data_IF_987492669369
#
_entry.id   IF_987492669369
#
_cell.length_a   1.000
_cell.length_b   1.000
_cell.length_c   1.000
_cell.angle_alpha   90.00
_cell.angle_beta   90.00
_cell.angle_gamma   90.00
#
_symmetry.space_group_name_H-M   'P 1'
#
loop_
_entity.id
_entity.type
_entity.pdbx_description
1 polymer ?
#
# COMPACT_ATOMS: atom_id res chain seq x y z
N UNK A 1 0.52 16.56 -7.95
CA UNK A 1 -0.37 15.78 -7.83
C UNK A 1 -0.27 14.73 -8.84
N UNK A 2 -0.43 13.25 -8.73
CA UNK A 2 -0.36 12.18 -9.91
C UNK A 2 -1.57 12.22 -10.73
N UNK A 3 -1.44 12.01 -11.74
CA UNK A 3 -2.95 12.52 -12.75
C UNK A 3 -3.59 11.10 -12.65
N UNK A 4 -4.49 10.74 -12.97
CA UNK A 4 -5.78 9.33 -13.55
C UNK A 4 -4.72 8.30 -14.12
N UNK A 5 -3.85 8.66 -14.84
CA UNK A 5 -3.00 7.53 -16.07
C UNK A 5 -1.68 7.42 -15.18
N UNK A 6 -0.93 8.42 -14.35
CA UNK A 6 -0.25 8.24 -12.98
C UNK A 6 -0.60 7.21 -12.10
N UNK A 7 -1.72 7.52 -11.58
CA UNK A 7 -2.18 6.62 -10.31
C UNK A 7 -2.30 4.78 -10.83
N UNK A 8 -3.12 4.99 -12.59
CA UNK A 8 -2.59 3.56 -13.02
C UNK A 8 -1.52 2.66 -12.71
N UNK A 9 -0.63 3.57 -13.53
CA UNK A 9 0.58 2.79 -13.59
C UNK A 9 1.41 2.29 -12.70
N UNK A 10 1.31 3.50 -11.31
CA UNK A 10 1.59 3.03 -10.07
C UNK A 10 1.34 1.93 -9.60
N UNK A 11 -0.69 1.55 -9.62
CA UNK A 11 -1.35 0.76 -9.20
C UNK A 11 -1.10 -0.91 -9.61
N UNK A 12 -0.43 -0.19 -11.13
CA UNK A 12 -0.15 -1.90 -12.38
C UNK A 12 1.24 -2.29 -11.71
N UNK A 13 2.08 -1.22 -11.37
CA UNK A 13 3.43 -1.72 -10.92
C UNK A 13 3.26 -2.10 -9.68
N UNK A 14 2.48 -2.04 -8.50
CA UNK A 14 2.52 -2.50 -7.58
C UNK A 14 1.73 -3.76 -7.47
N UNK A 15 0.57 -3.86 -8.26
CA UNK A 15 0.20 -5.08 -8.11
C UNK A 15 0.59 -6.68 -8.83
N UNK A 16 1.59 -6.01 -9.83
CA UNK A 16 2.60 -7.23 -10.39
C UNK A 16 3.53 -7.72 -9.33
N UNK A 17 4.19 -6.99 -8.29
CA UNK A 17 4.68 -6.79 -8.09
C UNK A 17 4.81 -7.99 -6.47
N UNK A 18 3.64 -7.20 -5.53
CA UNK A 18 2.99 -8.01 -4.72
C UNK A 18 1.71 -8.95 -4.62
N UNK A 19 0.60 -8.48 -5.70
CA UNK A 19 -0.46 -9.32 -5.79
C UNK A 19 -0.25 -11.18 -5.99
N UNK A 20 -1.51 -11.65 -5.11
CA UNK A 20 -1.11 -12.96 -5.02
C UNK A 20 -0.03 -13.21 -3.77
N UNK A 21 1.05 -12.76 -3.43
CA UNK A 21 2.21 -12.76 -2.49
C UNK A 21 1.38 -12.93 -1.17
N UNK A 22 1.80 -13.60 -0.18
CA UNK A 22 1.74 -13.50 1.32
C UNK A 22 2.66 -12.29 1.98
N UNK A 23 2.02 -11.67 2.54
CA UNK A 23 2.74 -10.17 3.48
C UNK A 23 3.67 -10.89 4.67
N UNK A 24 5.00 -11.20 4.34
CA UNK A 24 5.55 -11.38 5.49
C UNK A 24 6.14 -10.44 6.28
N UNK A 25 5.16 -9.15 5.96
CA UNK A 25 5.74 -8.33 7.00
C UNK A 25 4.71 -7.20 6.44
N UNK A 26 4.06 -6.36 7.37
CA UNK A 26 3.65 -5.09 7.12
C UNK A 26 3.76 -3.93 7.87
N UNK A 27 4.15 -2.57 7.63
CA UNK A 27 4.67 -1.49 8.69
C UNK A 27 3.67 -0.45 7.95
N UNK A 28 3.37 0.16 9.33
CA UNK A 28 2.79 1.96 9.16
C UNK A 28 3.50 3.00 10.30
N UNK A 29 3.71 3.65 9.43
CA UNK A 29 4.24 4.90 10.31
C UNK A 29 3.55 5.57 11.27
N UNK A 30 2.12 5.83 11.59
CA UNK A 30 1.06 5.59 12.42
C UNK A 30 0.62 5.25 13.54
N UNK A 31 0.89 6.07 14.18
CA UNK A 31 0.48 4.58 15.75
C UNK A 31 -0.75 4.39 15.82
N UNK A 32 -1.85 4.89 15.41
CA UNK A 32 -3.70 4.33 15.28
C UNK A 32 -3.38 2.79 14.34
N UNK A 33 -2.69 2.93 13.25
CA UNK A 33 -2.37 2.18 12.37
C UNK A 33 -1.80 0.54 12.91
N UNK A 34 -0.88 0.89 13.95
CA UNK A 34 -0.06 -0.12 14.35
C UNK A 34 -0.68 -1.64 14.60
N UNK A 35 -1.82 -1.39 15.43
CA UNK A 35 -2.25 -2.96 15.50
C UNK A 35 -2.97 -3.80 14.41
N UNK A 36 -3.04 -2.94 12.92
CA UNK A 36 -3.02 -3.95 11.68
C UNK A 36 -2.09 -4.66 11.28
N UNK A 37 -1.28 -4.00 11.79
CA UNK A 37 0.30 -4.88 10.76
C UNK A 37 0.22 -6.03 11.48
N UNK A 38 -0.17 -6.68 12.74
CA UNK A 38 -0.48 -7.93 12.87
C UNK A 38 -1.63 -9.08 12.19
N UNK A 39 -2.62 -8.01 11.83
CA UNK A 39 -3.98 -8.14 11.26
C UNK A 39 -3.37 -8.64 9.71
N UNK A 40 -2.53 -8.06 9.25
CA UNK A 40 -2.32 -8.17 7.94
C UNK A 40 -1.49 -8.85 7.35
N UNK A 41 -0.23 -8.98 8.73
CA UNK A 41 0.92 -10.16 8.53
C UNK A 41 0.20 -11.38 8.32
N UNK A 42 1.20 -12.47 7.19
CA UNK A 42 0.44 -13.18 6.77
C UNK A 42 -0.21 -13.69 6.19
N UNK A 43 -1.14 -12.44 5.32
CA UNK A 43 -2.23 -12.43 4.60
C UNK A 43 -2.00 -12.17 3.17
N UNK A 44 -2.37 -12.90 2.07
CA UNK A 44 -2.21 -12.63 0.94
C UNK A 44 -3.12 -11.27 0.50
N UNK A 45 -2.28 -10.36 -0.52
CA UNK A 45 -2.42 -9.13 -1.02
C UNK A 45 -3.25 -9.59 -2.09
N UNK A 46 -4.42 -9.55 -2.17
CA UNK A 46 -5.34 -9.81 -3.44
C UNK A 46 -5.72 -9.03 -4.89
N UNK A 47 -5.44 -7.53 -4.33
CA UNK A 47 -5.26 -6.88 -5.24
C UNK A 47 -4.39 -5.56 -4.93
N UNK A 48 -4.57 -4.51 -5.77
CA UNK A 48 -3.53 -3.67 -5.19
C UNK A 48 -4.25 -2.50 -7.07
N UNK A 49 -5.45 -1.56 -6.68
CA UNK A 49 -6.37 -0.75 -8.02
C UNK A 49 -6.19 0.89 -7.18
N UNK A 50 -6.45 1.09 -8.27
CA UNK A 50 -6.93 2.98 -8.03
C UNK A 50 -8.39 3.14 -7.65
N UNK A 51 -8.48 4.04 -6.26
CA UNK A 51 -10.00 4.42 -6.36
C UNK A 51 -9.89 5.88 -6.43
N UNK A 52 -10.26 6.54 -7.35
CA UNK A 52 -10.20 8.04 -7.50
C UNK A 52 -8.68 8.52 -7.98
N UNK A 53 -8.19 9.25 -6.62
CA UNK A 53 -6.49 9.73 -6.77
C UNK A 53 -5.50 8.99 -5.69
N UNK A 54 -6.66 7.65 -5.10
CA UNK A 54 -6.23 6.79 -4.11
C UNK A 54 -5.12 5.24 -4.86
N UNK A 55 -4.86 5.09 -3.78
CA UNK A 55 -4.37 3.34 -4.12
C UNK A 55 -5.19 2.65 -2.98
N UNK A 56 -5.59 1.50 -3.59
CA UNK A 56 -5.96 0.54 -2.31
C UNK A 56 -5.61 -1.16 -2.77
N UNK A 57 -5.04 -1.38 -1.65
CA UNK A 57 -4.06 -2.71 -1.04
C UNK A 57 -5.12 -3.39 -0.57
N UNK A 58 -5.87 -4.43 -1.55
CA UNK A 58 -6.78 -5.18 -0.54
C UNK A 58 -6.14 -6.79 -0.25
N UNK A 59 -7.04 -7.04 0.93
CA UNK A 59 -6.14 -7.87 1.82
C UNK A 59 -7.01 -9.54 1.21
N UNK A 60 -7.13 -11.10 1.49
CA UNK A 60 -7.69 -12.22 1.80
C UNK A 60 -8.57 -12.25 3.01
N UNK A 61 -8.16 -11.34 4.09
CA UNK A 61 -9.32 -11.10 5.18
C UNK A 61 -10.14 -9.96 5.41
N UNK A 62 -10.73 -9.05 4.34
CA UNK A 62 -11.34 -9.05 3.86
C UNK A 62 -11.29 -7.44 4.38
N UNK A 63 -9.73 -7.05 4.95
CA UNK A 63 -9.68 -6.07 4.58
C UNK A 63 -9.00 -4.89 3.60
N UNK A 64 -8.28 -3.92 3.59
CA UNK A 64 -7.70 -3.16 2.41
C UNK A 64 -7.34 -1.67 3.06
N UNK A 65 -5.92 -1.78 2.16
CA UNK A 65 -5.76 -0.53 3.24
C UNK A 65 -5.64 0.63 1.84
N UNK A 66 -6.16 1.59 2.27
CA UNK A 66 -6.53 3.04 1.17
C UNK A 66 -5.72 4.18 2.09
N UNK A 67 -4.69 3.99 0.48
CA UNK A 67 -3.70 5.62 0.83
C UNK A 67 -3.31 6.55 -0.28
N UNK A 68 -3.48 7.98 0.29
CA UNK A 68 -3.69 8.81 -0.63
C UNK A 68 -2.16 9.13 -0.92
N UNK A 69 -1.64 9.77 -2.28
CA UNK A 69 -0.58 10.45 -2.12
C UNK A 69 -0.27 11.37 -2.15
N UNK A 70 -1.39 12.78 -2.00
CA UNK A 70 -1.20 13.80 -1.85
C UNK A 70 0.07 14.18 -2.99
N UNK A 71 0.55 15.60 -2.21
CA UNK A 71 1.57 16.16 -3.24
C UNK A 71 3.32 15.43 -3.00
N UNK A 72 3.11 14.68 -1.83
CA UNK A 72 4.48 13.80 -1.48
C UNK A 72 4.71 12.35 -1.66
N UNK A 73 3.82 11.92 -1.90
CA UNK A 73 3.25 10.22 -1.74
C UNK A 73 3.97 9.83 -2.89
N UNK A 74 5.21 8.97 -2.65
CA UNK A 74 5.86 8.14 -3.53
C UNK A 74 5.10 6.79 -3.10
N UNK A 75 5.47 5.97 -4.45
CA UNK A 75 5.51 4.31 -3.98
C UNK A 75 7.03 3.57 -4.77
N UNK A 76 7.49 2.72 -4.23
CA UNK A 76 8.91 2.74 -4.70
C UNK A 76 8.35 1.34 -4.35
N UNK A 77 9.11 -0.24 -5.82
CA UNK A 77 8.79 -1.55 -5.40
C UNK A 77 10.62 -1.53 -5.34
N UNK A 78 11.01 -2.32 -4.60
CA UNK A 78 12.40 -3.48 -4.56
C UNK A 78 12.42 -4.73 -4.36
N UNK A 79 13.50 -5.01 -4.49
CA UNK A 79 13.62 -6.89 -3.62
C UNK A 79 13.71 -6.19 -2.32
N UNK A 80 14.10 -8.12 -1.76
CA UNK A 80 14.63 -7.75 -0.25
C UNK A 80 15.82 -7.62 -0.65
N UNK A 81 16.47 -6.76 0.86
CA UNK A 81 17.61 -6.32 0.54
C UNK A 81 18.07 -5.10 -0.70
N UNK A 82 17.17 -5.14 -1.02
CA UNK A 82 17.32 -4.03 -2.70
C UNK A 82 17.00 -2.46 -2.06
N UNK A 83 16.42 -2.44 -0.98
CA UNK A 83 15.32 -0.90 -0.53
C UNK A 83 16.56 0.18 -0.89
N UNK A 84 15.79 1.54 -2.01
CA UNK A 84 16.81 2.21 -2.33
C UNK A 84 17.25 3.68 -1.32
N UNK A 85 18.13 4.16 -1.19
CA UNK A 85 18.81 5.47 -0.33
C UNK A 85 17.85 6.34 -0.46
N UNK A 86 16.99 6.76 0.39
CA UNK A 86 16.07 7.96 0.35
C UNK A 86 16.15 8.62 1.32
N UNK A 87 15.99 9.85 1.58
CA UNK A 87 15.62 10.71 2.67
C UNK A 87 14.30 10.54 3.15
N UNK A 88 13.57 10.58 2.21
CA UNK A 88 11.66 10.16 2.53
C UNK A 88 11.33 9.35 3.61
N UNK A 89 10.57 9.62 4.69
CA UNK A 89 10.09 8.62 5.78
C UNK A 89 9.53 8.01 4.97
N UNK A 90 9.28 6.38 5.64
CA UNK A 90 8.55 5.55 5.14
C UNK A 90 7.23 5.57 5.93
N UNK A 91 6.08 5.34 5.31
CA UNK A 91 4.57 5.61 5.49
C UNK A 91 3.71 4.67 5.50
N UNK A 92 4.37 3.53 4.70
CA UNK A 92 3.53 2.01 4.85
C UNK A 92 4.16 1.20 4.05
N UNK A 93 4.73 0.22 3.89
CA UNK A 93 5.22 -0.89 3.54
C UNK A 93 4.60 -2.60 3.40
N UNK A 94 4.40 -3.33 2.33
CA UNK A 94 4.34 -4.30 2.69
C UNK A 94 4.97 -5.11 1.79
N UNK A 95 5.83 -5.98 2.48
CA UNK A 95 7.05 -6.76 2.39
C UNK A 95 6.10 -8.42 2.04
N UNK A 96 6.88 -8.88 0.88
CA UNK A 96 6.30 -10.44 0.57
C UNK A 96 8.07 -10.73 0.43
N UNK A 97 7.86 -12.20 -0.27
CA UNK A 97 9.51 -13.15 -0.07
C UNK A 97 9.88 -12.64 -1.42
N UNK A 98 9.26 -12.20 -2.30
CA UNK A 98 9.82 -11.93 -3.68
C UNK A 98 9.96 -10.40 -3.87
N UNK A 99 9.18 -9.41 -3.30
CA UNK A 99 9.32 -7.77 -4.19
C UNK A 99 8.99 -6.84 -2.34
N UNK A 100 8.71 -5.89 -2.50
CA UNK A 100 8.94 -5.12 -1.20
C UNK A 100 7.84 -4.03 -2.23
N UNK A 101 6.18 -3.70 -1.74
CA UNK A 101 6.02 -2.44 -1.98
C UNK A 101 5.99 -1.41 -0.78
N UNK A 102 6.93 -0.02 -1.28
CA UNK A 102 7.40 0.95 -0.19
C UNK A 102 6.43 2.47 -0.49
N UNK A 103 5.99 2.63 0.11
CA UNK A 103 4.91 4.02 0.35
C UNK A 103 5.63 5.25 1.50
N UNK A 104 6.13 6.31 0.93
CA UNK A 104 7.06 7.13 1.15
C UNK A 104 6.56 8.44 1.57
N UNK A 105 6.54 9.38 2.44
CA UNK A 105 6.16 10.83 2.41
C UNK A 105 4.28 10.69 2.49
N UNK A 106 3.39 9.40 2.01
CA UNK A 106 2.25 9.78 2.26
C UNK A 106 1.52 10.39 3.47
N UNK A 107 0.61 11.38 4.02
CA UNK A 107 0.00 11.89 4.66
C UNK A 107 -1.45 11.00 5.18
N UNK A 108 -2.19 10.61 4.39
CA UNK A 108 -3.21 9.69 4.54
C UNK A 108 -3.23 8.39 4.21
N UNK A 109 -3.46 7.87 5.26
CA UNK A 109 -3.81 5.96 4.87
C UNK A 109 -4.34 6.05 5.94
N UNK A 110 -5.29 4.94 5.67
CA UNK A 110 -6.35 4.09 6.69
C UNK A 110 -7.03 2.56 6.17
N UNK A 111 -7.18 2.58 6.88
CA UNK A 111 -7.63 0.67 7.08
C UNK A 111 -9.01 0.45 7.23
N UNK A 112 -9.61 -0.18 5.90
CA UNK A 112 -10.94 -0.20 5.68
C UNK A 112 -11.40 -1.70 5.53
N UNK A 113 -12.40 -1.96 5.94
CA UNK A 113 -13.02 -3.24 5.46
C UNK A 113 -13.54 -3.19 3.91
N UNK A 114 -13.35 -3.79 3.20
CA UNK A 114 -12.68 -4.37 1.58
C UNK A 114 -14.36 -3.49 1.12
N UNK A 115 -15.98 -3.80 1.71
CA UNK A 115 -17.12 -3.56 1.58
C UNK A 115 -17.10 -1.98 1.41
N UNK A 116 -16.41 -0.88 2.74
CA UNK A 116 -16.47 0.34 2.83
C UNK A 116 -15.75 1.20 1.62
N UNK A 117 -14.69 0.46 1.24
CA UNK A 117 -14.20 0.85 -0.29
C UNK A 117 -14.78 1.82 -0.88
N UNK A 118 -15.85 1.01 -1.19
CA UNK A 118 -16.58 1.79 -2.60
C UNK A 118 -17.76 3.00 -2.22
N UNK A 119 -17.79 3.07 -1.20
CA UNK A 119 -18.50 4.58 -0.41
C UNK A 119 -17.61 5.48 0.47
N UNK A 120 -16.51 4.85 0.37
CA UNK A 120 -15.17 5.82 0.93
C UNK A 120 -15.17 7.22 0.13
N UNK A 121 -15.33 8.31 1.02
CA UNK A 121 -15.16 9.49 0.50
C UNK A 121 -13.73 9.54 -0.41
N UNK A 122 -13.39 10.20 -1.42
CA UNK A 122 -12.57 10.79 -2.20
C UNK A 122 -11.64 12.19 -2.03
#
# INVERSE_FOLDING_TARGET
MPEGPEIRRAADKIQRAIAGETASDVFFAFDRLKPYEDELVGRIVTAVKPYGKALVTSFDNGLAVYSHNQLYGIWTVCKPDAVPPTRRQLRFAVQTSRRWALLYSASEIEVLSADAVPTHPY
#
